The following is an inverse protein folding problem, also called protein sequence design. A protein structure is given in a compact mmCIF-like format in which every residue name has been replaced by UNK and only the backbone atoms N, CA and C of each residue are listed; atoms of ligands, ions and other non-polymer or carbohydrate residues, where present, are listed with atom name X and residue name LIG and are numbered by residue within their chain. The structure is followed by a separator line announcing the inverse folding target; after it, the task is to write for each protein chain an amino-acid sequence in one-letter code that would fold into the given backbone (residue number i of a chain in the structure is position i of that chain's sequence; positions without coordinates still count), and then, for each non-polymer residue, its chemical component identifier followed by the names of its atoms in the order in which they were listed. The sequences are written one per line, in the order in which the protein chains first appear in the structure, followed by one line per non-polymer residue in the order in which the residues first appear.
data_IF_469815579705
#
_entry.id   IF_469815579705
#
_cell.length_a   1.000
_cell.length_b   1.000
_cell.length_c   1.000
_cell.angle_alpha   90.00
_cell.angle_beta   90.00
_cell.angle_gamma   90.00
#
_symmetry.space_group_name_H-M   'P 1'
#
loop_
_entity.id
_entity.type
_entity.pdbx_description
1 polymer ?
#
# COMPACT_ATOMS: atom_id res chain seq x y z
N UNK A 1 20.72 80.69 -49.42
CA UNK A 1 20.45 81.03 -47.93
C UNK A 1 18.70 80.24 -47.50
N UNK A 2 18.30 80.06 -49.01
CA UNK A 2 17.26 79.39 -48.92
C UNK A 2 16.57 77.41 -48.51
N UNK A 3 18.44 77.08 -48.85
CA UNK A 3 18.58 75.83 -48.92
C UNK A 3 18.86 75.14 -47.50
N UNK A 4 19.65 76.00 -46.73
CA UNK A 4 19.74 75.47 -45.19
C UNK A 4 18.64 75.36 -43.97
N UNK A 5 17.46 76.17 -44.69
CA UNK A 5 16.57 76.44 -43.50
C UNK A 5 15.43 75.26 -43.95
N UNK A 6 15.48 74.13 -44.57
CA UNK A 6 14.91 73.16 -45.35
C UNK A 6 14.82 72.32 -45.01
N UNK A 7 16.59 71.93 -45.01
CA UNK A 7 17.25 70.70 -44.34
C UNK A 7 16.98 70.56 -42.52
N UNK A 8 17.24 71.81 -42.11
CA UNK A 8 16.93 72.47 -40.46
C UNK A 8 15.28 71.36 -40.23
N UNK A 9 14.25 72.04 -41.06
CA UNK A 9 13.22 72.00 -40.65
C UNK A 9 12.55 70.19 -41.03
N UNK A 10 13.53 69.21 -41.77
CA UNK A 10 13.29 68.46 -42.08
C UNK A 10 13.96 67.50 -40.93
N UNK A 11 15.15 67.94 -40.44
CA UNK A 11 15.37 67.27 -39.37
C UNK A 11 14.50 67.01 -38.30
N UNK A 12 13.98 68.79 -37.71
CA UNK A 12 13.34 68.32 -36.61
C UNK A 12 12.18 68.31 -36.74
N UNK A 13 11.60 67.48 -38.08
CA UNK A 13 10.27 67.00 -38.08
C UNK A 13 10.79 65.51 -38.13
N UNK A 14 11.59 65.05 -38.60
CA UNK A 14 12.11 63.31 -37.87
C UNK A 14 12.35 62.90 -37.01
N UNK A 15 12.99 64.00 -35.77
CA UNK A 15 13.20 63.89 -34.75
C UNK A 15 12.26 63.86 -33.68
N UNK A 16 10.80 64.66 -34.06
CA UNK A 16 9.51 64.91 -33.41
C UNK A 16 9.10 63.26 -33.58
N UNK A 17 8.97 63.11 -34.99
CA UNK A 17 8.27 62.07 -35.49
C UNK A 17 8.92 60.61 -34.32
N UNK A 18 9.88 60.80 -34.37
CA UNK A 18 10.94 59.31 -33.86
C UNK A 18 10.52 59.53 -32.71
N UNK A 19 10.53 60.58 -31.64
CA UNK A 19 10.61 60.52 -30.54
C UNK A 19 8.93 60.38 -29.98
N UNK A 20 7.68 60.79 -31.09
CA UNK A 20 6.80 60.52 -30.78
C UNK A 20 6.60 58.86 -31.51
N UNK A 21 7.11 57.86 -32.15
CA UNK A 21 6.98 56.64 -32.30
C UNK A 21 7.39 55.92 -30.98
N UNK A 22 8.80 56.57 -30.70
CA UNK A 22 9.18 55.90 -29.25
C UNK A 22 8.13 56.40 -28.00
N UNK A 23 7.70 57.43 -27.71
CA UNK A 23 6.63 57.18 -26.88
C UNK A 23 4.83 56.20 -27.23
N UNK A 24 4.91 56.57 -28.53
CA UNK A 24 3.76 55.54 -28.89
C UNK A 24 4.14 54.35 -28.69
N UNK A 25 5.45 53.24 -28.84
CA UNK A 25 5.91 51.97 -28.73
C UNK A 25 5.75 51.99 -27.05
N UNK A 26 6.19 52.71 -25.86
CA UNK A 26 6.32 52.80 -24.49
C UNK A 26 4.47 52.37 -24.27
N UNK A 27 3.98 53.35 -25.10
CA UNK A 27 2.27 53.53 -24.45
C UNK A 27 1.49 52.07 -24.99
N UNK A 28 2.14 52.01 -25.76
CA UNK A 28 1.97 50.28 -26.52
C UNK A 28 2.38 49.04 -26.00
N UNK A 29 3.71 49.08 -25.03
CA UNK A 29 4.05 48.38 -24.18
C UNK A 29 3.03 48.18 -22.74
N UNK A 30 2.47 49.33 -22.85
CA UNK A 30 1.73 49.15 -21.46
C UNK A 30 0.06 48.76 -21.75
N UNK A 31 -0.17 48.05 -22.81
CA UNK A 31 -1.08 47.31 -23.30
C UNK A 31 -1.08 46.33 -23.28
N UNK A 32 -1.19 45.47 -21.72
CA UNK A 32 -1.34 44.48 -21.48
C UNK A 32 -2.73 44.33 -21.68
N UNK A 33 -2.96 43.65 -22.87
CA UNK A 33 -4.26 42.82 -23.04
C UNK A 33 -4.90 42.27 -21.91
N UNK A 34 -5.72 42.56 -21.05
CA UNK A 34 -6.01 41.78 -20.20
C UNK A 34 -6.38 39.96 -20.61
N UNK A 35 -5.50 39.24 -19.83
CA UNK A 35 -5.55 37.92 -20.07
C UNK A 35 -7.15 37.29 -20.03
N UNK A 36 -7.13 36.58 -21.06
CA UNK A 36 -8.95 35.96 -20.86
C UNK A 36 -8.75 34.87 -19.25
N UNK A 37 -9.91 34.45 -19.11
CA UNK A 37 -9.89 33.55 -18.21
C UNK A 37 -9.31 32.22 -18.43
N UNK A 38 -9.34 31.59 -19.44
CA UNK A 38 -8.51 30.48 -20.31
C UNK A 38 -7.18 31.02 -20.46
N UNK A 39 -6.69 32.08 -21.02
CA UNK A 39 -4.77 32.41 -20.75
C UNK A 39 -4.79 32.75 -19.20
N UNK A 40 -5.56 33.09 -18.09
CA UNK A 40 -5.18 32.96 -16.64
C UNK A 40 -4.97 31.38 -16.45
N UNK A 41 -6.01 30.74 -16.22
CA UNK A 41 -5.63 29.23 -16.08
C UNK A 41 -4.77 28.57 -16.80
N UNK A 42 -4.09 28.77 -18.02
CA UNK A 42 -2.88 28.40 -18.40
C UNK A 42 -1.57 29.14 -17.75
N UNK A 43 -1.80 30.33 -17.75
CA UNK A 43 -0.34 30.88 -17.13
C UNK A 43 -0.49 29.84 -15.66
N UNK A 44 -1.76 29.70 -15.40
CA UNK A 44 -1.63 29.33 -13.89
C UNK A 44 -0.60 27.84 -13.76
N UNK A 45 -0.36 26.88 -14.30
CA UNK A 45 0.47 25.72 -14.83
C UNK A 45 1.86 26.54 -15.35
N UNK A 46 2.44 28.03 -14.47
CA UNK A 46 3.72 27.62 -14.91
C UNK A 46 4.41 28.84 -13.74
N UNK A 47 3.29 30.02 -13.14
CA UNK A 47 3.65 30.95 -12.73
C UNK A 47 1.79 30.79 -11.67
N UNK A 48 1.35 30.50 -10.22
CA UNK A 48 0.16 30.44 -9.93
C UNK A 48 0.12 31.72 -9.02
N UNK A 49 1.17 32.44 -8.67
CA UNK A 49 1.10 34.00 -8.22
C UNK A 49 0.36 34.60 -8.86
N UNK A 50 1.13 34.94 -10.20
CA UNK A 50 0.51 35.70 -10.98
C UNK A 50 -0.66 35.54 -11.95
N UNK A 51 -0.70 34.39 -11.82
CA UNK A 51 -2.10 34.04 -12.73
C UNK A 51 -3.27 34.68 -11.36
N UNK A 52 -3.14 34.17 -10.16
CA UNK A 52 -4.00 34.67 -9.03
C UNK A 52 -4.06 36.25 -9.25
N UNK A 53 -2.95 36.98 -9.40
CA UNK A 53 -3.18 38.43 -9.04
C UNK A 53 -4.32 38.90 -10.59
N UNK A 54 -3.34 38.13 -11.75
CA UNK A 54 -4.42 38.45 -12.91
C UNK A 54 -6.06 38.29 -12.83
N UNK A 55 -6.15 37.31 -12.23
CA UNK A 55 -7.97 36.90 -11.80
C UNK A 55 -8.26 37.57 -10.75
N UNK A 56 -7.54 38.08 -9.91
CA UNK A 56 -8.31 39.35 -8.90
C UNK A 56 -8.60 40.61 -9.79
N UNK A 57 -7.42 40.84 -10.50
CA UNK A 57 -7.38 42.36 -12.04
C UNK A 57 -9.09 41.77 -12.81
N UNK A 58 -8.72 40.62 -13.29
CA UNK A 58 -10.23 40.19 -14.08
C UNK A 58 -11.63 40.41 -13.55
N UNK A 59 -11.33 39.79 -12.68
CA UNK A 59 -12.54 40.30 -11.71
C UNK A 59 -13.23 41.45 -11.04
N UNK A 60 -12.05 42.06 -10.80
CA UNK A 60 -12.75 43.32 -10.48
C UNK A 60 -13.18 44.35 -11.40
N UNK A 61 -12.84 43.88 -12.96
CA UNK A 61 -13.46 44.72 -13.78
C UNK A 61 -15.03 44.27 -14.32
N UNK A 62 -15.48 43.17 -13.50
CA UNK A 62 -16.27 42.66 -14.17
C UNK A 62 -17.71 43.08 -13.88
N UNK A 63 -18.99 43.45 -14.50
CA UNK A 63 -19.89 44.85 -14.48
C UNK A 63 -20.73 43.78 -13.95
N UNK A 64 -22.01 44.64 -13.46
CA UNK A 64 -23.40 43.87 -12.76
C UNK A 64 -24.08 43.07 -13.40
N UNK A 65 -23.92 42.69 -14.82
CA UNK A 65 -24.71 41.85 -15.88
C UNK A 65 -23.83 41.10 -16.17
N UNK A 66 -23.28 39.61 -15.54
CA UNK A 66 -22.30 38.87 -16.12
C UNK A 66 -23.72 37.71 -16.27
N UNK A 67 -23.62 36.73 -17.19
CA UNK A 67 -24.32 35.48 -17.20
C UNK A 67 -23.93 34.29 -16.08
N UNK A 68 -25.19 33.64 -15.73
CA UNK A 68 -24.94 32.38 -15.11
C UNK A 68 -23.59 31.69 -15.42
N UNK A 69 -23.69 31.16 -16.94
CA UNK A 69 -22.24 30.24 -17.04
C UNK A 69 -21.15 31.12 -17.09
N UNK A 70 -21.41 32.33 -17.03
CA UNK A 70 -19.72 32.68 -17.34
C UNK A 70 -19.54 32.78 -15.48
N UNK A 71 -20.23 33.35 -14.54
CA UNK A 71 -20.45 33.34 -13.21
C UNK A 71 -19.50 32.18 -12.83
N UNK A 72 -20.65 30.83 -13.39
CA UNK A 72 -19.72 29.46 -12.77
C UNK A 72 -18.17 29.24 -13.59
N UNK A 73 -18.14 29.79 -14.73
CA UNK A 73 -16.56 29.73 -15.07
C UNK A 73 -15.81 30.77 -14.23
N UNK A 74 -15.94 32.02 -13.85
CA UNK A 74 -15.42 32.61 -13.45
C UNK A 74 -14.89 31.70 -11.86
N UNK A 75 -16.18 31.89 -11.25
CA UNK A 75 -15.73 30.56 -9.64
C UNK A 75 -14.57 29.27 -10.35
N UNK A 76 -15.07 28.70 -11.13
CA UNK A 76 -14.21 27.67 -11.15
C UNK A 76 -12.64 27.97 -11.59
N UNK A 77 -12.58 28.78 -11.89
CA UNK A 77 -10.83 29.40 -13.02
C UNK A 77 -10.55 29.97 -11.40
N UNK A 78 -11.47 30.55 -10.42
CA UNK A 78 -10.84 31.41 -9.27
C UNK A 78 -10.71 29.99 -8.46
N UNK A 79 -11.50 29.05 -7.90
CA UNK A 79 -11.46 28.05 -7.26
C UNK A 79 -9.73 27.32 -7.84
N UNK A 80 -9.65 26.77 -9.15
CA UNK A 80 -8.28 26.38 -9.55
C UNK A 80 -7.43 26.73 -9.05
N UNK A 81 -7.20 28.37 -9.43
CA UNK A 81 -5.83 28.69 -9.52
C UNK A 81 -5.33 29.42 -7.97
N UNK A 82 -6.33 29.58 -6.82
CA UNK A 82 -6.43 29.29 -5.83
C UNK A 82 -5.64 28.22 -5.10
N UNK A 83 -6.16 27.18 -5.61
CA UNK A 83 -5.96 25.12 -5.04
C UNK A 83 -3.99 25.81 -5.34
N UNK A 84 -4.10 25.79 -6.82
CA UNK A 84 -2.67 25.85 -7.30
C UNK A 84 -1.56 26.46 -7.08
N UNK A 85 -2.23 27.95 -6.18
CA UNK A 85 -0.95 28.96 -5.53
C UNK A 85 -1.15 28.16 -4.06
N UNK A 86 -2.15 27.69 -3.23
CA UNK A 86 -1.88 27.01 -2.01
C UNK A 86 -0.77 26.04 -2.23
N UNK A 87 -0.92 25.41 -2.92
CA UNK A 87 0.32 23.85 -3.58
C UNK A 87 1.11 24.56 -4.42
N UNK A 88 1.97 25.53 -4.00
CA UNK A 88 2.87 25.90 -5.06
C UNK A 88 4.22 25.07 -5.21
N UNK A 89 4.16 25.10 -4.08
CA UNK A 89 5.96 24.31 -4.21
C UNK A 89 6.04 22.73 -4.55
N UNK A 90 4.46 21.94 -4.61
CA UNK A 90 4.62 20.96 -5.34
C UNK A 90 4.08 20.81 -6.93
N UNK A 91 5.04 19.93 -7.55
CA UNK A 91 5.14 20.24 -9.27
C UNK A 91 4.10 19.47 -9.56
N UNK A 92 3.92 18.30 -8.98
CA UNK A 92 2.37 17.86 -9.25
C UNK A 92 0.87 18.65 -9.32
N UNK A 93 0.72 19.94 -8.40
CA UNK A 93 -0.22 20.67 -8.21
C UNK A 93 -0.26 21.75 -9.59
N UNK A 94 1.20 22.47 -10.04
CA UNK A 94 0.98 23.32 -10.40
C UNK A 94 0.96 22.54 -12.25
N UNK A 95 1.65 21.18 -12.28
CA UNK A 95 1.51 21.31 -13.65
C UNK A 95 0.31 20.12 -14.36
N UNK A 96 -0.53 20.00 -12.80
CA UNK A 96 -1.49 19.40 -13.17
C UNK A 96 -1.43 18.25 -13.45
N UNK A 97 0.07 16.99 -12.66
CA UNK A 97 0.34 16.22 -13.04
C UNK A 97 -0.09 14.85 -12.30
N UNK A 98 -1.09 14.33 -12.19
CA UNK A 98 -1.29 12.86 -12.11
C UNK A 98 -0.76 11.59 -11.64
N UNK A 99 0.39 11.71 -12.21
CA UNK A 99 1.82 10.13 -12.27
C UNK A 99 2.81 11.13 -11.34
N UNK A 100 2.57 12.35 -11.37
CA UNK A 100 3.50 12.74 -10.33
C UNK A 100 3.08 12.95 -8.70
N UNK A 101 1.44 13.21 -8.61
CA UNK A 101 0.94 13.13 -7.52
C UNK A 101 0.76 11.50 -7.35
N UNK A 102 0.88 10.80 -7.83
CA UNK A 102 0.99 9.30 -7.36
C UNK A 102 2.45 9.01 -6.20
N UNK A 103 2.86 9.22 -7.38
CA UNK A 103 4.79 8.70 -7.11
C UNK A 103 5.15 9.86 -5.49
N UNK A 104 4.18 10.89 -5.63
CA UNK A 104 4.46 11.77 -4.21
C UNK A 104 4.06 10.89 -3.24
N UNK A 105 2.57 10.43 -3.43
CA UNK A 105 1.19 10.01 -2.41
C UNK A 105 2.28 8.86 -1.87
N UNK A 106 3.06 7.83 -2.60
CA UNK A 106 3.66 6.76 -2.35
C UNK A 106 4.45 6.98 -1.34
N UNK A 107 5.19 8.43 -0.97
CA UNK A 107 5.77 8.65 -0.01
C UNK A 107 5.89 9.11 1.08
N UNK A 108 5.16 10.08 0.84
CA UNK A 108 4.67 11.49 1.84
C UNK A 108 3.25 11.49 2.03
N UNK A 109 2.75 12.05 3.06
CA UNK A 109 1.58 12.36 3.27
C UNK A 109 1.29 14.11 3.05
N UNK A 110 0.04 14.00 2.67
CA UNK A 110 -0.42 14.91 2.06
C UNK A 110 -1.34 15.59 3.65
N UNK A 111 -1.24 16.65 4.08
CA UNK A 111 -2.09 17.33 4.96
C UNK A 111 -3.76 17.14 4.47
N UNK A 112 -4.82 16.45 5.12
CA UNK A 112 -6.32 16.62 5.14
C UNK A 112 -6.46 18.05 4.84
N UNK A 113 -6.24 18.83 5.11
CA UNK A 113 -6.73 20.67 4.82
C UNK A 113 -6.35 20.48 2.97
N UNK A 114 -5.24 20.08 2.30
CA UNK A 114 -4.87 20.19 1.63
C UNK A 114 -5.85 19.23 0.45
N UNK A 115 -6.21 18.18 0.73
CA UNK A 115 -7.17 17.16 0.03
C UNK A 115 -8.09 17.97 -0.51
N UNK A 116 -9.05 19.26 -0.64
CA UNK A 116 -9.69 19.72 -1.17
C UNK A 116 -9.27 20.32 -2.02
N UNK A 117 -8.00 21.28 -2.02
CA UNK A 117 -7.14 21.80 -3.46
C UNK A 117 -6.62 20.59 -4.50
N UNK A 118 -6.78 19.05 -4.36
CA UNK A 118 -6.47 18.31 -4.80
C UNK A 118 -7.08 18.21 -6.10
N UNK A 119 -8.83 18.26 -5.24
CA UNK A 119 -9.76 18.09 -6.20
C UNK A 119 -9.96 19.24 -7.00
N UNK A 120 -9.90 20.27 -6.67
CA UNK A 120 -10.02 21.64 -6.98
C UNK A 120 -9.20 21.94 -8.36
N UNK A 121 -7.90 21.01 -8.41
CA UNK A 121 -6.94 21.08 -9.44
C UNK A 121 -7.33 20.17 -10.47
N UNK A 122 -8.02 18.92 -9.82
CA UNK A 122 -7.88 17.30 -11.02
C UNK A 122 -9.53 17.16 -11.00
N UNK A 123 -10.27 17.46 -10.47
CA UNK A 123 -11.21 17.46 -10.42
C UNK A 123 -11.72 15.61 -10.09
N UNK A 124 -12.58 15.64 -9.79
CA UNK A 124 -13.15 14.23 -9.23
C UNK A 124 -13.35 12.61 -10.35
N UNK A 125 -13.97 13.61 -11.36
CA UNK A 125 -13.97 12.56 -12.88
C UNK A 125 -12.63 12.41 -13.04
N UNK A 126 -11.53 13.50 -13.20
CA UNK A 126 -10.07 13.10 -14.11
C UNK A 126 -9.32 11.72 -13.18
N UNK A 127 -9.79 12.34 -11.89
CA UNK A 127 -9.31 11.52 -11.12
C UNK A 127 -9.42 9.96 -10.99
N UNK A 128 -10.79 9.80 -11.07
CA UNK A 128 -11.62 8.41 -11.04
C UNK A 128 -11.04 8.33 -12.43
N UNK A 129 -11.30 8.24 -13.26
CA UNK A 129 -11.28 7.97 -14.82
C UNK A 129 -9.25 7.48 -15.08
N UNK A 130 -8.80 8.39 -14.19
CA UNK A 130 -7.17 8.18 -14.29
C UNK A 130 -6.53 6.88 -13.39
N UNK A 131 -7.75 6.58 -12.36
CA UNK A 131 -7.47 5.29 -11.87
C UNK A 131 -7.72 4.20 -12.32
N UNK A 132 -8.86 4.19 -13.38
CA UNK A 132 -9.74 3.38 -13.49
C UNK A 132 -8.74 2.22 -15.61
N UNK A 133 -8.30 3.79 -15.75
CA UNK A 133 -6.96 3.78 -16.94
C UNK A 133 -6.00 2.60 -16.85
N UNK A 134 -5.65 2.98 -15.33
CA UNK A 134 -4.24 2.92 -15.11
C UNK A 134 -4.36 1.71 -13.97
N UNK A 135 -4.84 1.34 -13.09
CA UNK A 135 -4.85 0.05 -12.14
C UNK A 135 -4.66 -0.87 -12.73
N UNK A 136 -5.05 -1.27 -14.00
CA UNK A 136 -4.34 -2.89 -14.37
C UNK A 136 -2.47 -2.73 -14.44
N UNK A 137 -2.07 -1.79 -14.35
CA UNK A 137 -0.58 -1.49 -14.68
C UNK A 137 0.09 -1.34 -13.55
N UNK A 138 -0.41 -0.28 -12.79
CA UNK A 138 0.18 0.57 -11.48
C UNK A 138 -0.76 0.19 -10.02
N UNK A 139 -0.75 -0.34 -9.53
CA UNK A 139 -1.86 -0.26 -8.66
C UNK A 139 -1.62 0.49 -7.54
N UNK A 140 -0.72 1.29 -7.38
CA UNK A 140 -0.49 2.55 -6.35
C UNK A 140 -1.26 3.27 -7.01
N UNK A 141 -1.89 3.81 -8.05
CA UNK A 141 -3.11 4.65 -8.37
C UNK A 141 -4.15 4.64 -7.46
N UNK A 142 -4.81 3.18 -7.09
CA UNK A 142 -5.42 3.56 -5.42
C UNK A 142 -5.37 4.48 -4.60
N UNK A 143 -3.86 4.90 -4.35
CA UNK A 143 -3.69 5.74 -3.44
C UNK A 143 -4.14 7.14 -3.30
N UNK A 144 -4.65 7.36 -4.48
CA UNK A 144 -5.68 8.44 -5.37
C UNK A 144 -6.75 8.41 -4.67
N UNK A 145 -7.54 7.10 -4.23
CA UNK A 145 -9.09 7.42 -3.49
C UNK A 145 -9.07 8.18 -2.33
N UNK A 146 -7.96 8.49 -1.74
CA UNK A 146 -8.09 9.55 -0.28
C UNK A 146 -8.33 10.47 -0.82
N UNK A 147 -7.99 10.96 -1.62
CA UNK A 147 -8.32 12.55 -2.02
C UNK A 147 -9.64 12.92 -2.19
N UNK A 148 -10.55 11.95 -2.80
CA UNK A 148 -12.18 11.83 -3.79
C UNK A 148 -12.34 12.34 -2.39
N UNK A 149 -13.69 13.02 -2.38
CA UNK A 149 -15.45 12.81 -1.83
C UNK A 149 -15.59 11.39 -1.71
N UNK A 150 -16.48 11.30 -0.56
CA UNK A 150 -17.28 9.61 -1.01
C UNK A 150 -16.12 8.69 -0.81
N UNK A 151 -14.60 8.55 -0.35
CA UNK A 151 -13.79 7.53 -0.81
C UNK A 151 -14.86 6.52 -0.87
N UNK A 152 -15.44 5.73 -0.11
CA UNK A 152 -15.49 4.74 0.11
C UNK A 152 -16.40 4.20 -0.55
N UNK A 153 -17.32 4.94 -1.69
CA UNK A 153 -17.93 4.87 -2.43
C UNK A 153 -17.28 4.25 -3.93
N UNK A 154 -15.72 5.25 -4.09
CA UNK A 154 -15.00 5.14 -4.68
C UNK A 154 -14.55 3.50 -4.50
N UNK A 155 -14.08 3.24 -3.52
CA UNK A 155 -13.31 2.27 -3.47
C UNK A 155 -14.09 0.84 -3.41
N UNK A 156 -15.16 0.82 -3.65
CA UNK A 156 -16.33 -0.51 -3.41
C UNK A 156 -16.37 -0.22 -4.87
N UNK A 157 -16.26 0.88 -6.10
CA UNK A 157 -16.77 0.83 -7.61
C UNK A 157 -15.25 -0.39 -8.20
N UNK A 158 -13.91 0.01 -7.02
CA UNK A 158 -12.55 -0.83 -7.74
C UNK A 158 -12.51 -2.20 -7.14
N UNK A 159 -13.04 -2.44 -6.11
CA UNK A 159 -12.74 -3.63 -5.05
C UNK A 159 -12.40 -4.90 -5.77
N UNK A 160 -13.55 -4.84 -7.17
CA UNK A 160 -13.21 -6.44 -7.20
C UNK A 160 -11.78 -6.56 -8.22
N UNK A 161 -12.00 -5.04 -8.94
CA UNK A 161 -10.59 -5.38 -9.62
C UNK A 161 -8.90 -5.31 -9.29
N UNK A 162 -9.19 -4.72 -7.98
CA UNK A 162 -8.04 -4.70 -6.86
C UNK A 162 -7.87 -6.58 -6.83
N UNK A 163 -9.25 -6.79 -6.28
CA UNK A 163 -9.25 -8.53 -5.83
C UNK A 163 -8.44 -9.55 -7.36
N UNK A 164 -8.77 -8.83 -8.56
CA UNK A 164 -8.45 -9.69 -9.87
C UNK A 164 -7.03 -9.68 -9.62
N UNK A 165 -6.16 -8.19 -9.10
CA UNK A 165 -4.88 -8.34 -9.35
C UNK A 165 -3.85 -8.86 -8.28
N UNK A 166 -4.71 -8.68 -6.95
CA UNK A 166 -4.30 -9.38 -6.08
C UNK A 166 -3.94 -11.11 -6.41
N UNK A 167 -5.17 -11.55 -6.94
CA UNK A 167 -4.76 -13.18 -7.01
C UNK A 167 -3.80 -13.65 -8.27
N UNK A 168 -3.29 -12.69 -9.57
CA UNK A 168 -2.52 -12.93 -9.98
C UNK A 168 -1.13 -12.82 -9.77
N UNK A 169 -0.97 -11.40 -8.77
CA UNK A 169 0.34 -10.88 -9.34
C UNK A 169 0.92 -10.99 -7.36
N UNK A 170 1.59 -11.85 -7.16
CA UNK A 170 1.92 -11.51 -5.70
C UNK A 170 2.95 -10.79 -5.20
N UNK A 171 3.49 -9.83 -6.25
CA UNK A 171 4.36 -8.70 -5.43
C UNK A 171 3.19 -7.61 -5.60
N UNK A 172 2.22 -7.63 -5.95
CA UNK A 172 1.18 -6.80 -6.15
C UNK A 172 0.45 -6.97 -4.47
N UNK A 173 0.12 -7.70 -4.13
CA UNK A 173 -0.21 -8.01 -3.13
C UNK A 173 0.45 -8.04 -1.72
N UNK A 174 1.60 -8.36 -1.82
CA UNK A 174 2.79 -7.76 -0.33
C UNK A 174 3.07 -6.53 -0.65
N UNK A 175 2.69 -6.06 -2.16
CA UNK A 175 2.81 -3.78 -1.88
C UNK A 175 2.14 -3.36 -1.36
N UNK A 176 0.69 -4.03 -2.09
CA UNK A 176 -0.72 -3.57 -1.63
C UNK A 176 -0.87 -3.43 0.32
N UNK A 177 -1.04 -4.62 0.66
CA UNK A 177 -1.21 -4.91 1.91
C UNK A 177 0.10 -3.90 2.57
N UNK A 178 0.98 -3.73 2.26
CA UNK A 178 1.84 -3.49 3.03
C UNK A 178 2.16 -1.90 3.26
N UNK A 179 1.58 -0.85 1.99
CA UNK A 179 1.97 0.49 1.62
C UNK A 179 0.41 0.95 0.99
N UNK A 180 -0.47 0.38 0.48
CA UNK A 180 -1.49 0.78 -0.17
C UNK A 180 -2.51 1.30 1.16
N UNK A 181 -3.06 -0.15 1.84
CA UNK A 181 -3.67 -0.31 1.95
C UNK A 181 -3.84 0.58 3.48
N UNK A 182 -2.88 0.70 4.53
CA UNK A 182 -2.52 1.67 5.32
C UNK A 182 -2.62 2.72 5.09
N UNK A 183 -2.71 3.28 4.04
CA UNK A 183 -2.81 4.81 3.09
C UNK A 183 -3.82 5.28 3.02
N UNK A 184 -5.13 4.56 2.84
CA UNK A 184 -6.36 4.86 2.27
C UNK A 184 -6.58 5.88 3.04
N UNK A 185 -7.00 5.75 4.50
CA UNK A 185 -7.46 6.40 5.02
C UNK A 185 -9.23 6.52 4.91
N UNK A 186 -9.48 4.71 4.89
CA UNK A 186 -10.80 4.79 4.66
C UNK A 186 -10.50 3.44 5.92
N UNK A 187 -12.42 3.94 6.74
CA UNK A 187 -12.82 3.20 7.97
C UNK A 187 -12.74 1.68 7.27
N UNK A 188 -12.14 1.03 8.07
CA UNK A 188 -11.98 -0.52 7.83
C UNK A 188 -12.09 -1.00 6.06
N UNK A 189 -10.91 -0.28 5.32
CA UNK A 189 -10.80 -0.18 3.93
C UNK A 189 -10.44 -2.40 3.87
N UNK A 190 -9.58 -2.75 4.76
CA UNK A 190 -9.40 -3.96 5.31
C UNK A 190 -10.57 -5.30 5.38
N UNK A 191 -11.50 -4.86 6.38
CA UNK A 191 -12.62 -5.65 6.51
C UNK A 191 -13.29 -5.60 5.01
N UNK A 192 -13.44 -4.37 4.65
CA UNK A 192 -14.45 -4.29 3.04
C UNK A 192 -13.63 -5.26 1.94
N UNK A 193 -12.71 -4.74 2.07
CA UNK A 193 -12.24 -5.62 0.99
C UNK A 193 -12.48 -7.32 1.08
N UNK A 194 -12.54 -7.81 2.58
CA UNK A 194 -12.52 -9.24 2.93
C UNK A 194 -14.02 -9.70 2.94
N UNK A 195 -15.07 -8.82 3.07
CA UNK A 195 -16.11 -8.98 2.54
C UNK A 195 -16.50 -9.36 1.13
N UNK A 196 -16.05 -8.33 0.63
CA UNK A 196 -16.34 -9.24 -1.17
C UNK A 196 -15.26 -9.87 -1.36
N UNK A 197 -14.36 -10.29 -0.61
CA UNK A 197 -13.40 -11.44 -0.88
C UNK A 197 -14.27 -12.97 -0.61
N UNK A 198 -15.19 -12.96 0.87
CA UNK A 198 -16.39 -13.43 0.99
C UNK A 198 -17.34 -14.00 0.10
N UNK A 199 -17.96 -12.80 -0.39
CA UNK A 199 -18.78 -13.05 -1.33
C UNK A 199 -18.23 -13.42 -2.79
N UNK A 200 -17.32 -13.48 -3.37
CA UNK A 200 -16.29 -14.12 -4.33
C UNK A 200 -16.24 -15.52 -4.44
N UNK A 201 -15.89 -15.88 -2.82
CA UNK A 201 -15.74 -17.20 -2.69
C UNK A 201 -16.75 -18.06 -2.20
N UNK A 202 -18.29 -17.38 -1.91
CA UNK A 202 -19.09 -17.99 -1.85
C UNK A 202 -19.53 -18.84 -3.16
N UNK A 203 -19.57 -17.65 -3.80
CA UNK A 203 -19.47 -17.80 -5.99
C UNK A 203 -19.05 -18.87 -6.30
N UNK A 204 -17.75 -18.79 -6.18
CA UNK A 204 -16.71 -19.62 -6.60
C UNK A 204 -16.45 -21.01 -6.99
N UNK A 205 -16.01 -21.73 -7.44
CA UNK A 205 -15.40 -22.93 -7.89
C UNK A 205 -14.49 -23.58 -6.53
N UNK A 206 -14.30 -25.16 -6.32
CA UNK A 206 -13.04 -25.20 -5.71
C UNK A 206 -11.83 -24.72 -6.27
N UNK A 207 -11.22 -24.75 -7.18
CA UNK A 207 -9.99 -23.84 -7.43
C UNK A 207 -9.98 -22.68 -7.74
N UNK A 208 -10.70 -21.81 -7.20
CA UNK A 208 -11.00 -20.79 -7.48
C UNK A 208 -11.01 -20.34 -5.75
N UNK A 209 -11.62 -20.79 -4.94
CA UNK A 209 -11.68 -20.79 -3.56
C UNK A 209 -10.54 -21.15 -2.93
N UNK A 210 -9.50 -22.25 -3.41
CA UNK A 210 -8.19 -22.52 -2.63
C UNK A 210 -7.48 -21.27 -2.59
N UNK A 211 -7.68 -20.48 -4.53
CA UNK A 211 -6.98 -19.32 -4.21
C UNK A 211 -7.12 -17.86 -3.49
N UNK A 212 -8.54 -17.49 -3.25
CA UNK A 212 -9.10 -16.44 -2.70
C UNK A 212 -8.70 -17.07 -0.95
N UNK A 213 -9.05 -18.22 -0.54
CA UNK A 213 -8.13 -18.70 1.09
C UNK A 213 -6.85 -18.51 0.70
N UNK A 214 -5.73 -18.31 0.06
CA UNK A 214 -4.34 -18.14 -0.01
C UNK A 214 -4.01 -16.43 -0.49
N UNK A 215 -5.02 -15.85 -0.43
CA UNK A 215 -5.29 -14.07 -0.40
C UNK A 215 -5.68 -13.73 0.24
N UNK A 216 -6.85 -14.10 1.24
CA UNK A 216 -6.92 -14.49 2.68
C UNK A 216 -6.09 -14.26 3.46
N UNK A 217 -5.18 -15.17 3.29
CA UNK A 217 -3.85 -15.80 4.37
C UNK A 217 -2.94 -14.77 4.50
N UNK A 218 -2.80 -13.89 3.49
CA UNK A 218 -1.78 -12.78 3.29
C UNK A 218 -2.43 -11.42 4.05
N UNK A 219 -3.81 -11.33 4.06
CA UNK A 219 -4.31 -9.75 4.66
C UNK A 219 -4.22 -10.29 6.58
N UNK A 220 -4.82 -11.96 6.40
CA UNK A 220 -4.55 -12.33 8.27
C UNK A 220 -3.34 -12.01 8.64
N UNK A 221 -2.16 -12.25 8.00
CA UNK A 221 -1.11 -12.14 8.44
C UNK A 221 -0.22 -10.77 9.09
N UNK A 222 -0.41 -9.55 8.33
CA UNK A 222 -0.78 -8.32 8.70
C UNK A 222 -1.95 -7.58 9.68
N UNK A 223 -2.78 -8.62 10.34
CA UNK A 223 -3.81 -8.43 11.12
C UNK A 223 -5.12 -7.99 10.65
N UNK A 224 -5.47 -8.03 9.24
CA UNK A 224 -6.74 -8.09 8.66
C UNK A 224 -7.66 -8.83 8.24
N UNK A 225 -8.50 -9.25 9.48
CA UNK A 225 -9.59 -10.40 9.75
C UNK A 225 -10.87 -10.37 9.34
N UNK A 226 -11.76 -11.25 9.03
CA UNK A 226 -12.93 -10.86 8.74
C UNK A 226 -13.40 -12.44 9.38
N UNK A 227 -14.15 -12.47 10.25
CA UNK A 227 -15.02 -13.73 11.41
C UNK A 227 -15.12 -14.89 10.18
N UNK A 228 -15.90 -14.78 9.01
CA UNK A 228 -16.84 -15.41 8.29
C UNK A 228 -16.17 -16.00 7.29
N UNK A 229 -14.69 -15.46 6.90
CA UNK A 229 -13.22 -15.77 6.21
C UNK A 229 -12.48 -16.67 7.35
N UNK A 230 -12.23 -15.99 8.47
CA UNK A 230 -11.02 -17.48 9.06
C UNK A 230 -12.06 -18.22 9.72
N UNK A 231 -12.89 -18.89 9.91
CA UNK A 231 -13.87 -20.25 9.89
C UNK A 231 -13.61 -20.63 9.09
N UNK A 232 -14.08 -20.11 7.83
CA UNK A 232 -13.63 -20.96 6.67
C UNK A 232 -12.24 -21.29 6.17
N UNK A 233 -11.48 -20.19 6.44
CA UNK A 233 -10.04 -20.28 6.83
C UNK A 233 -9.55 -21.85 7.15
N UNK A 234 -9.96 -21.94 8.64
CA UNK A 234 -9.65 -23.03 9.61
C UNK A 234 -9.69 -24.03 9.02
N UNK A 235 -10.99 -23.93 8.63
CA UNK A 235 -11.88 -25.73 8.66
C UNK A 235 -10.80 -25.95 7.24
N UNK A 236 -10.23 -25.22 6.28
CA UNK A 236 -9.72 -25.84 4.50
C UNK A 236 -8.11 -26.02 5.50
N UNK A 237 -7.62 -25.22 6.16
CA UNK A 237 -6.31 -25.68 6.70
C UNK A 237 -6.36 -27.01 7.90
N UNK A 238 -7.36 -27.26 8.69
CA UNK A 238 -7.91 -28.82 9.44
C UNK A 238 -7.74 -29.40 8.11
N UNK A 239 -8.91 -29.59 7.00
CA UNK A 239 -8.59 -30.26 6.45
C UNK A 239 -8.00 -31.02 5.50
N UNK A 240 -6.70 -29.90 5.02
CA UNK A 240 -5.49 -30.03 4.87
C UNK A 240 -4.61 -30.75 5.54
N UNK A 241 -4.51 -30.17 6.64
CA UNK A 241 -3.09 -31.27 7.28
C UNK A 241 -4.23 -32.50 7.86
N UNK A 242 -5.17 -32.99 7.55
CA UNK A 242 -5.68 -34.11 7.77
C UNK A 242 -5.11 -34.96 6.65
N UNK A 243 -5.75 -33.95 5.34
CA UNK A 243 -4.89 -34.47 4.18
C UNK A 243 -3.75 -35.24 3.86
N UNK A 244 -2.60 -34.07 4.15
CA UNK A 244 -1.19 -34.51 4.08
C UNK A 244 -0.55 -35.21 5.29
N UNK A 245 -1.57 -35.74 6.72
CA UNK A 245 -1.23 -37.29 7.20
C UNK A 245 -1.55 -38.48 6.26
N UNK A 246 -2.73 -38.16 5.56
CA UNK A 246 -3.28 -39.28 5.13
C UNK A 246 -2.44 -39.40 3.29
N UNK A 247 -1.75 -38.84 2.69
CA UNK A 247 -0.43 -38.71 2.27
C UNK A 247 0.51 -39.35 2.34
N UNK A 248 1.31 -39.00 3.31
CA UNK A 248 2.44 -39.67 4.31
C UNK A 248 2.27 -40.88 4.71
N UNK A 249 1.28 -41.38 5.12
CA UNK A 249 -0.01 -42.99 5.60
C UNK A 249 0.09 -43.12 4.46
N UNK A 250 -0.35 -43.21 3.46
CA UNK A 250 -0.47 -43.58 2.05
C UNK A 250 1.14 -44.31 1.20
N UNK A 251 2.01 -42.97 1.02
CA UNK A 251 3.14 -43.39 0.32
C UNK A 251 4.16 -43.90 1.38
N UNK A 252 3.84 -43.98 2.81
CA UNK A 252 5.09 -45.15 3.79
C UNK A 252 4.41 -45.95 3.53
N UNK A 253 2.87 -46.65 3.20
CA UNK A 253 2.19 -47.98 2.90
C UNK A 253 3.02 -48.65 1.68
N UNK A 254 2.67 -47.97 0.70
CA UNK A 254 3.16 -48.12 -0.44
C UNK A 254 4.84 -48.41 -0.61
N UNK A 255 5.47 -47.86 -0.17
CA UNK A 255 7.18 -47.91 -0.11
C UNK A 255 7.22 -49.26 0.98
N UNK A 256 6.52 -49.34 1.85
CA UNK A 256 6.38 -50.33 2.51
C UNK A 256 6.15 -51.70 2.40
N UNK A 257 5.11 -51.81 1.30
CA UNK A 257 4.96 -52.75 0.46
C UNK A 257 5.76 -52.97 -1.07
N UNK A 258 6.55 -52.31 -1.33
CA UNK A 258 7.18 -52.14 -2.03
C UNK A 258 9.00 -53.05 -1.89
N UNK A 259 9.08 -52.48 -0.45
CA UNK A 259 10.27 -53.33 0.07
C UNK A 259 10.16 -54.86 0.89
N UNK A 260 8.90 -54.93 0.70
CA UNK A 260 8.40 -56.46 1.36
C UNK A 260 8.24 -57.48 -0.52
N UNK A 261 8.25 -56.50 -1.34
CA UNK A 261 8.22 -57.46 -2.29
C UNK A 261 9.63 -57.80 -2.91
N UNK A 262 10.60 -57.40 -2.65
CA UNK A 262 12.19 -57.58 -2.51
C UNK A 262 12.33 -58.77 -2.06
N UNK A 263 12.98 -59.90 -3.09
CA UNK A 263 13.22 -61.41 -2.82
C UNK A 263 14.63 -61.32 -2.18
N UNK A 264 14.68 -60.86 -1.05
CA UNK A 264 16.06 -60.88 0.00
C UNK A 264 15.50 -62.03 1.03
N UNK A 265 17.08 -62.41 1.43
CA UNK A 265 16.89 -63.64 2.15
C UNK A 265 16.18 -63.31 3.31
N UNK A 266 15.95 -63.95 4.14
CA UNK A 266 14.93 -63.29 4.95
C UNK A 266 15.66 -63.08 6.54
N UNK A 267 16.65 -63.16 6.66
CA UNK A 267 17.76 -62.61 7.71
C UNK A 267 17.72 -60.54 6.85
N UNK A 268 17.95 -60.59 5.96
CA UNK A 268 18.49 -58.91 5.35
C UNK A 268 17.08 -58.29 5.36
N UNK A 269 15.68 -59.10 5.04
CA UNK A 269 14.33 -58.29 5.05
C UNK A 269 14.05 -57.98 6.68
N UNK A 270 14.77 -58.71 7.90
CA UNK A 270 14.57 -58.50 8.89
C UNK A 270 15.43 -57.77 9.20
N UNK A 271 16.42 -57.44 9.14
CA UNK A 271 17.50 -56.19 9.31
C UNK A 271 17.10 -54.90 8.59
N UNK A 272 16.52 -54.68 7.09
CA UNK A 272 15.94 -53.70 7.12
C UNK A 272 14.89 -53.16 7.46
N UNK A 273 13.86 -53.74 8.14
CA UNK A 273 12.40 -53.10 8.74
C UNK A 273 13.22 -53.08 9.92
N UNK A 274 13.80 -53.84 10.72
CA UNK A 274 14.97 -53.19 12.51
C UNK A 274 15.46 -51.90 11.81
N UNK A 275 16.48 -51.59 10.84
CA UNK A 275 16.45 -50.28 10.71
C UNK A 275 15.15 -49.45 10.03
N UNK A 276 14.73 -49.53 9.54
CA UNK A 276 13.62 -48.62 9.38
C UNK A 276 12.80 -48.22 10.56
N UNK A 277 12.68 -48.93 11.28
CA UNK A 277 11.81 -48.88 13.11
C UNK A 277 12.94 -47.70 13.62
N UNK A 278 14.39 -48.36 13.99
CA UNK A 278 15.49 -47.91 14.64
C UNK A 278 15.89 -46.34 13.89
N UNK A 279 15.65 -46.17 13.05
CA UNK A 279 16.67 -44.79 12.49
C UNK A 279 15.46 -43.73 12.95
N UNK A 280 13.96 -43.69 12.19
CA UNK A 280 13.82 -42.38 12.81
C UNK A 280 13.51 -42.55 14.64
N UNK A 281 13.65 -43.58 15.55
CA UNK A 281 13.58 -43.10 16.89
C UNK A 281 14.82 -42.83 16.75
N UNK A 282 15.97 -42.95 16.69
CA UNK A 282 17.03 -42.43 16.86
C UNK A 282 17.33 -40.91 16.06
N UNK A 283 16.89 -40.44 14.91
CA UNK A 283 16.58 -39.12 14.58
C UNK A 283 15.11 -38.65 15.79
N UNK A 284 14.24 -38.85 15.86
CA UNK A 284 13.36 -38.09 16.93
C UNK A 284 14.41 -37.85 18.14
N UNK A 285 15.08 -39.20 19.13
CA UNK A 285 15.57 -38.52 19.99
C UNK A 285 17.08 -38.16 19.35
N UNK A 286 17.52 -37.90 18.14
CA UNK A 286 18.72 -37.25 18.27
C UNK A 286 18.60 -35.55 18.16
N UNK A 287 17.41 -35.15 17.64
CA UNK A 287 17.21 -33.77 17.76
C UNK A 287 16.53 -33.57 19.13
N UNK A 288 16.77 -31.84 19.60
CA UNK A 288 16.87 -31.52 20.87
C UNK A 288 14.78 -30.86 20.96
N UNK A 289 14.76 -30.74 19.79
CA UNK A 289 13.48 -30.01 19.58
C UNK A 289 12.43 -30.99 19.56
N UNK A 290 12.27 -31.97 18.27
CA UNK A 290 11.25 -32.99 18.87
C UNK A 290 10.93 -34.08 19.85
N UNK A 291 12.63 -34.33 20.51
CA UNK A 291 12.76 -34.98 21.97
C UNK A 291 12.08 -33.82 22.78
N UNK A 292 12.23 -32.70 22.78
CA UNK A 292 11.27 -31.79 23.85
C UNK A 292 9.71 -31.87 23.96
N UNK A 293 8.94 -31.85 22.37
CA UNK A 293 7.72 -32.01 22.04
C UNK A 293 7.28 -33.60 22.39
N UNK A 294 8.11 -34.57 22.31
CA UNK A 294 7.68 -35.76 22.69
C UNK A 294 7.89 -36.36 24.15
N UNK A 295 8.51 -35.14 24.81
CA UNK A 295 8.50 -35.28 26.65
C UNK A 295 7.74 -34.80 27.05
N UNK A 296 6.93 -33.79 26.46
CA UNK A 296 5.87 -32.45 26.91
C UNK A 296 4.64 -33.57 26.69
N UNK A 297 4.58 -33.89 25.64
CA UNK A 297 3.14 -35.25 25.26
C UNK A 297 2.87 -35.93 25.80
N UNK A 298 4.12 -36.91 26.54
CA UNK A 298 4.21 -37.68 27.30
C UNK A 298 3.95 -37.42 28.90
N UNK A 299 3.55 -35.81 29.42
CA UNK A 299 3.45 -35.32 30.30
C UNK A 299 4.81 -35.66 31.12
N UNK A 300 6.15 -35.82 30.81
CA UNK A 300 7.29 -35.58 31.52
C UNK A 300 8.22 -34.34 31.71
N UNK A 301 7.35 -33.27 32.42
CA UNK A 301 7.32 -32.02 32.14
C UNK A 301 8.88 -31.64 32.78
N UNK A 302 9.39 -32.21 33.52
CA UNK A 302 10.51 -31.56 34.33
C UNK A 302 11.63 -31.91 32.85
N UNK A 303 11.54 -33.30 32.39
CA UNK A 303 12.40 -33.77 31.29
C UNK A 303 12.26 -32.82 30.11
N UNK A 304 11.08 -32.41 29.81
CA UNK A 304 10.86 -31.05 28.98
C UNK A 304 11.30 -30.15 29.48
N UNK A 305 11.30 -29.35 30.10
CA UNK A 305 11.86 -28.04 30.81
C UNK A 305 13.52 -28.08 30.68
N UNK A 306 14.15 -29.36 31.14
CA UNK A 306 15.88 -29.37 30.96
C UNK A 306 16.21 -29.50 29.37
N UNK A 307 15.29 -30.53 28.41
CA UNK A 307 15.63 -30.26 27.02
C UNK A 307 15.23 -29.09 26.58
N UNK A 308 14.66 -28.07 27.12
CA UNK A 308 14.22 -26.70 26.87
C UNK A 308 15.20 -25.67 26.66
N UNK A 309 15.63 -26.32 28.08
CA UNK A 309 17.08 -24.92 28.46
C UNK A 309 17.84 -25.19 27.55
N UNK A 310 18.11 -26.54 26.96
CA UNK A 310 19.51 -26.45 26.23
C UNK A 310 19.32 -26.01 24.91
N UNK A 311 17.52 -25.52 24.59
CA UNK A 311 17.12 -25.21 23.32
C UNK A 311 17.50 -23.21 23.65
N UNK A 312 17.27 -22.78 24.26
CA UNK A 312 17.58 -21.88 24.97
C UNK A 312 18.79 -21.45 25.26
N UNK A 313 19.75 -21.97 25.66
CA UNK A 313 21.37 -22.03 25.68
C UNK A 313 22.00 -21.68 24.67
N UNK A 314 21.24 -22.29 23.36
CA UNK A 314 21.63 -21.58 21.84
C UNK A 314 21.43 -20.49 21.44
N UNK A 315 20.31 -20.04 22.30
CA UNK A 315 20.02 -18.54 21.69
C UNK A 315 19.60 -17.39 22.64
N UNK A 316 20.66 -17.15 23.71
CA UNK A 316 19.90 -16.85 25.21
C UNK A 316 19.69 -15.28 25.29
N UNK A 317 19.27 -14.54 24.24
CA UNK A 317 18.95 -13.67 24.23
C UNK A 317 17.48 -13.12 23.18
N UNK A 318 16.87 -14.36 23.08
CA UNK A 318 15.18 -14.11 22.25
C UNK A 318 14.54 -14.86 23.63
N UNK A 319 13.82 -13.62 23.82
CA UNK A 319 13.17 -13.52 24.90
C UNK A 319 11.76 -14.26 24.97
N UNK A 320 10.95 -14.53 23.76
CA UNK A 320 10.42 -15.54 23.61
C UNK A 320 10.87 -16.76 24.20
N UNK A 321 11.51 -17.23 23.99
CA UNK A 321 12.11 -18.62 24.02
C UNK A 321 12.50 -18.29 25.99
N UNK A 322 13.22 -17.71 26.05
CA UNK A 322 13.21 -17.55 28.06
C UNK A 322 11.99 -17.89 28.66
N UNK A 323 10.78 -16.69 28.19
CA UNK A 323 9.78 -16.57 28.36
C UNK A 323 8.84 -17.93 28.52
N UNK A 324 9.13 -19.14 27.39
CA UNK A 324 8.70 -19.93 27.01
C UNK A 324 9.22 -21.19 28.02
N UNK A 325 11.03 -20.92 28.47
CA UNK A 325 11.32 -21.83 29.47
C UNK A 325 10.70 -21.26 30.78
N UNK A 326 10.40 -20.02 31.22
CA UNK A 326 10.05 -20.14 32.73
C UNK A 326 8.54 -20.55 32.68
N UNK A 327 8.15 -20.66 31.84
CA UNK A 327 6.42 -21.13 31.80
C UNK A 327 6.32 -22.67 31.99
N UNK A 328 7.61 -23.16 31.13
CA UNK A 328 8.07 -24.84 31.37
C UNK A 328 8.48 -25.49 32.13
N UNK A 329 9.21 -24.14 33.25
CA UNK A 329 10.04 -24.43 34.74
C UNK A 329 8.51 -24.16 35.55
N UNK A 330 7.49 -23.40 35.33
CA UNK A 330 6.57 -23.72 36.70
C UNK A 330 5.64 -24.59 36.23
N UNK A 331 5.55 -24.88 35.17
CA UNK A 331 4.15 -26.24 34.72
C UNK A 331 4.75 -27.43 35.00
N UNK A 332 6.52 -27.30 35.76
CA UNK A 332 7.17 -28.50 36.07
C UNK A 332 7.25 -28.80 37.64
N UNK A 333 6.59 -27.48 38.11
CA UNK A 333 6.67 -27.06 39.71
C UNK A 333 8.18 -26.84 40.09
N UNK A 334 8.72 -26.05 39.30
CA UNK A 334 10.56 -25.71 39.24
C UNK A 334 10.76 -24.24 39.35
N UNK A 335 9.54 -23.66 40.61
CA UNK A 335 9.73 -22.25 40.60
C UNK A 335 10.59 -21.73 41.13
N UNK A 336 11.55 -21.95 41.45
CA UNK A 336 12.84 -21.02 41.75
C UNK A 336 13.40 -20.52 39.98
N UNK A 337 13.51 -21.91 39.29
CA UNK A 337 14.17 -21.39 37.98
C UNK A 337 12.84 -20.64 36.92
N UNK A 338 12.18 -20.77 37.22
CA UNK A 338 10.62 -19.93 36.68
C UNK A 338 11.47 -18.83 37.12
N UNK A 339 11.49 -18.31 38.34
CA UNK A 339 11.47 -17.09 39.06
C UNK A 339 12.82 -16.66 38.97
N UNK A 340 13.77 -17.45 38.26
CA UNK A 340 15.21 -16.76 37.83
C UNK A 340 15.12 -16.20 36.05
N UNK A 341 14.66 -17.36 35.63
CA UNK A 341 14.28 -16.74 33.94
C UNK A 341 13.31 -15.49 33.38
N UNK A 342 12.31 -15.54 34.63
CA UNK A 342 11.60 -14.39 34.69
C UNK A 342 12.24 -12.66 35.05
N UNK A 343 12.82 -12.88 36.13
CA UNK A 343 13.76 -11.44 36.37
C UNK A 343 14.93 -11.60 35.46
N UNK A 344 15.50 -12.53 34.73
CA UNK A 344 16.38 -12.30 33.85
C UNK A 344 15.64 -11.53 32.19
N UNK A 345 14.83 -11.86 32.01
CA UNK A 345 13.64 -11.23 30.76
C UNK A 345 13.32 -9.91 31.32
N UNK A 346 13.19 -9.33 33.00
CA UNK A 346 12.64 -8.18 33.47
C UNK A 346 13.92 -7.21 33.38
N UNK A 347 15.17 -8.20 33.57
CA UNK A 347 16.89 -6.83 33.04
C UNK A 347 16.55 -6.42 31.77
N UNK A 348 16.28 -7.07 30.90
CA UNK A 348 16.40 -7.51 29.18
C UNK A 348 15.70 -6.06 28.72
N UNK A 349 14.19 -5.83 29.19
CA UNK A 349 13.49 -4.98 28.64
C UNK A 349 13.71 -3.71 29.42
N UNK A 350 14.26 -3.37 30.17
CA UNK A 350 14.58 -1.92 30.84
C UNK A 350 15.77 -1.36 30.27
N UNK A 351 16.63 -1.89 29.54
CA UNK A 351 17.69 -1.60 28.82
C UNK A 351 17.46 -1.31 27.24
#
# INVERSE_FOLDING_TARGET
MKQNLSDCQKSTKVDIFLKSLFVAIILLSSLVFPLTLDEIAEKSKTDPEFAWDMYLVYVSRLGSSISKDEEEKIERIGRLVNAKRKLKDYEFAVKEDLSQLVEFSKNFEILKSSQYYIVEIFGTERIVNYISENISKDLSVIILLKFLPETEHFFEKFTREIIQILLEDQKAREYFVKNILKKLDIADAGSKLLKHLYKQYSESDENQRVKLLELYRYFSNDGYKLQEMEELFLKEEEKNKISWHKRISIWFAEHLKKLGSIKLSSYVQKLIITVLIILPITIVFAFRYPRYVLFRTFGLKKRAANIYKKIVEKDPFNPDKRLKLAQLFEEAGMYEEAFNEYNFLKRIKIE
#
